data_IF_882852748748
#
_entry.id   IF_882852748748
#
_cell.length_a   1.000
_cell.length_b   1.000
_cell.length_c   1.000
_cell.angle_alpha   90.00
_cell.angle_beta   90.00
_cell.angle_gamma   90.00
#
_symmetry.space_group_name_H-M   'P 1'
#
loop_
_entity.id
_entity.type
_entity.pdbx_description
1 polymer ?
#
# COMPACT_ATOMS: atom_id res chain seq x y z
N UNK A 1 61.80 8.92 -1.62
CA UNK A 1 61.31 7.31 -1.98
C UNK A 1 59.94 7.16 -1.75
N UNK A 2 59.13 7.85 -1.89
CA UNK A 2 57.48 6.90 -2.41
C UNK A 2 56.94 5.86 -2.31
N UNK A 3 55.89 6.09 -1.77
CA UNK A 3 54.43 5.40 -1.75
C UNK A 3 53.06 5.78 -0.64
N UNK A 4 52.53 7.01 -0.99
CA UNK A 4 51.49 6.65 -2.19
C UNK A 4 50.16 5.53 -1.58
N UNK A 5 49.00 6.25 -0.96
CA UNK A 5 48.09 5.90 -1.02
C UNK A 5 47.90 4.50 -0.72
N UNK A 6 46.76 4.02 -0.10
CA UNK A 6 45.65 3.19 -0.05
C UNK A 6 44.49 3.17 1.02
N UNK A 7 43.83 4.70 0.94
CA UNK A 7 42.59 4.66 1.59
C UNK A 7 41.51 2.93 1.26
N UNK A 8 41.85 2.51 2.22
CA UNK A 8 41.10 1.27 2.31
C UNK A 8 39.36 1.81 2.91
N UNK A 9 38.55 2.36 1.76
CA UNK A 9 37.41 2.81 2.60
C UNK A 9 36.78 1.56 2.15
N UNK A 10 36.44 0.86 3.26
CA UNK A 10 35.66 -0.61 3.06
C UNK A 10 34.05 0.51 3.29
N UNK A 11 33.50 0.25 2.07
CA UNK A 11 32.03 0.40 1.97
C UNK A 11 31.64 -1.01 2.68
N UNK A 12 30.82 -0.09 4.17
CA UNK A 12 30.06 -0.81 4.70
C UNK A 12 28.66 -0.41 3.87
N UNK A 13 28.30 -1.43 2.83
CA UNK A 13 27.13 -1.36 2.38
C UNK A 13 25.78 -1.35 3.75
N UNK A 14 25.14 -0.23 3.93
CA UNK A 14 24.10 -0.02 4.89
C UNK A 14 22.96 -0.99 4.25
N UNK A 15 22.95 -2.14 4.19
CA UNK A 15 21.34 -2.60 4.36
C UNK A 15 20.95 -2.37 5.14
N UNK A 16 20.13 -1.34 4.80
CA UNK A 16 18.92 -0.68 5.44
C UNK A 16 18.38 -2.16 6.12
N UNK A 17 17.65 -2.06 7.17
CA UNK A 17 16.93 -3.43 7.43
C UNK A 17 15.74 -3.25 6.90
N UNK A 18 15.74 -4.34 6.12
CA UNK A 18 14.10 -4.87 5.33
C UNK A 18 13.50 -4.68 6.67
N UNK A 19 12.25 -3.46 6.15
CA UNK A 19 10.89 -3.60 7.15
C UNK A 19 10.05 -4.35 6.69
N UNK A 20 9.56 -5.51 7.77
CA UNK A 20 8.28 -6.06 7.21
C UNK A 20 7.24 -5.94 5.94
N UNK A 21 7.49 -4.21 6.09
CA UNK A 21 6.21 -3.85 5.24
C UNK A 21 6.65 -4.08 3.74
N UNK A 22 7.98 -4.08 3.57
CA UNK A 22 8.52 -3.73 2.31
C UNK A 22 7.86 -5.43 1.64
N UNK A 23 8.28 -6.30 2.08
CA UNK A 23 7.85 -7.72 1.85
C UNK A 23 6.16 -7.27 1.31
N UNK A 24 5.34 -6.97 2.17
CA UNK A 24 3.73 -6.84 2.00
C UNK A 24 4.13 -6.09 0.47
N UNK A 25 4.82 -5.05 0.53
CA UNK A 25 4.23 -4.20 -0.62
C UNK A 25 5.49 -4.56 -1.92
N UNK A 26 6.50 -5.27 -1.85
CA UNK A 26 6.51 -6.17 -2.88
C UNK A 26 6.11 -7.46 -3.54
N UNK A 27 5.16 -7.76 -3.12
CA UNK A 27 4.33 -8.80 -3.42
C UNK A 27 2.96 -8.43 -3.75
N UNK A 28 2.62 -7.28 -3.28
CA UNK A 28 1.40 -6.57 -4.17
C UNK A 28 2.32 -6.14 -5.24
N UNK A 29 2.85 -5.08 -5.70
CA UNK A 29 3.75 -5.06 -7.01
C UNK A 29 4.08 -5.86 -7.78
N UNK A 30 4.65 -7.37 -7.36
CA UNK A 30 4.82 -8.13 -8.39
C UNK A 30 3.69 -8.91 -8.88
N UNK A 31 2.17 -8.76 -7.85
CA UNK A 31 1.13 -9.86 -8.17
C UNK A 31 -0.17 -9.13 -8.73
N UNK A 32 -0.42 -8.00 -8.75
CA UNK A 32 -1.30 -7.14 -8.88
C UNK A 32 -1.36 -5.99 -9.33
N UNK A 33 -0.28 -5.42 -8.79
CA UNK A 33 0.07 -3.73 -9.65
C UNK A 33 0.83 -3.77 -11.11
N UNK A 34 0.33 -4.55 -11.84
CA UNK A 34 0.81 -4.82 -13.01
C UNK A 34 -0.18 -5.30 -14.56
N UNK A 35 0.20 -4.23 -15.61
CA UNK A 35 1.54 -3.72 -15.40
C UNK A 35 0.92 -1.89 -15.53
N UNK A 36 2.40 -1.39 -15.06
CA UNK A 36 2.90 -0.63 -14.57
C UNK A 36 3.31 0.81 -15.20
N UNK A 37 2.93 2.43 -14.95
CA UNK A 37 4.15 2.77 -16.05
C UNK A 37 4.95 3.31 -15.23
N UNK A 38 5.52 2.92 -13.76
CA UNK A 38 6.59 3.16 -13.25
C UNK A 38 7.48 1.84 -13.23
N UNK A 39 8.65 1.92 -12.68
CA UNK A 39 9.37 0.54 -12.30
C UNK A 39 9.03 0.15 -11.09
N UNK A 40 9.17 -1.43 -10.96
CA UNK A 40 9.04 -1.84 -9.37
C UNK A 40 9.81 -0.87 -8.75
N UNK A 41 11.07 -0.36 -8.86
CA UNK A 41 11.53 0.19 -7.81
C UNK A 41 11.27 1.80 -7.06
N UNK A 42 10.72 1.94 -8.64
CA UNK A 42 9.90 3.58 -8.25
C UNK A 42 8.51 3.21 -6.87
N UNK A 43 7.67 2.18 -8.12
CA UNK A 43 6.52 1.48 -7.23
C UNK A 43 6.95 0.89 -5.81
N UNK A 44 8.10 0.78 -5.38
CA UNK A 44 8.29 0.50 -3.64
C UNK A 44 8.71 2.01 -3.22
N UNK A 45 9.03 2.71 -3.75
CA UNK A 45 9.26 4.10 -2.81
C UNK A 45 7.99 4.80 -2.93
N UNK A 46 7.10 5.02 -3.66
CA UNK A 46 5.71 5.64 -3.62
C UNK A 46 5.00 4.90 -2.61
N UNK A 47 4.95 3.58 -3.06
CA UNK A 47 3.88 2.65 -1.28
C UNK A 47 4.80 3.00 -0.24
N UNK A 48 6.40 2.88 -0.06
CA UNK A 48 7.09 3.05 1.18
C UNK A 48 6.18 4.43 1.52
N UNK A 49 6.17 5.46 0.97
CA UNK A 49 6.03 6.75 0.94
C UNK A 49 4.34 6.75 1.37
N UNK A 50 2.84 6.49 0.75
CA UNK A 50 1.63 6.23 1.05
C UNK A 50 2.08 5.23 2.28
N UNK A 51 2.35 3.75 2.76
CA UNK A 51 2.19 3.69 3.72
C UNK A 51 2.92 4.08 5.20
N UNK A 52 3.77 5.06 5.15
CA UNK A 52 4.19 5.92 5.95
C UNK A 52 3.57 7.32 6.19
N UNK A 53 2.92 7.50 5.42
CA UNK A 53 1.90 9.24 5.77
C UNK A 53 0.35 7.84 6.23
N UNK A 54 0.35 6.83 6.00
CA UNK A 54 -1.27 6.34 6.82
C UNK A 54 -0.32 5.57 8.45
N UNK A 55 0.79 6.21 8.79
CA UNK A 55 1.22 5.73 10.05
C UNK A 55 0.29 5.87 11.40
N UNK A 56 0.07 7.51 11.21
CA UNK A 56 -0.81 7.95 12.29
C UNK A 56 -2.39 7.47 12.47
N UNK A 57 -3.09 6.57 11.56
CA UNK A 57 -4.26 6.05 11.21
C UNK A 57 -4.01 4.85 11.48
N UNK A 58 -3.07 3.92 11.32
CA UNK A 58 -2.59 2.70 11.56
C UNK A 58 -3.45 1.90 12.70
N UNK A 59 -4.30 1.20 12.59
CA UNK A 59 -5.34 0.45 13.41
C UNK A 59 -6.78 1.09 13.33
N UNK A 60 -7.12 1.94 13.02
CA UNK A 60 -8.21 3.06 12.40
C UNK A 60 -9.01 2.26 11.35
N UNK A 61 -10.32 2.29 12.12
CA UNK A 61 -11.27 1.02 11.50
C UNK A 61 -12.13 2.42 10.62
N UNK A 62 -12.11 1.98 8.83
CA UNK A 62 -12.94 2.61 7.85
C UNK A 62 -13.82 2.03 7.38
N UNK A 63 -15.26 2.35 7.36
CA UNK A 63 -16.09 1.35 6.48
C UNK A 63 -16.70 1.61 5.19
N UNK A 64 -16.34 1.10 4.28
CA UNK A 64 -16.90 1.81 2.54
C UNK A 64 -17.91 1.24 2.67
N UNK A 65 -19.09 1.67 1.64
CA UNK A 65 -20.21 1.10 0.98
C UNK A 65 -20.47 1.86 -0.39
N UNK A 66 -20.30 0.53 -1.17
CA UNK A 66 -20.49 0.91 -2.74
C UNK A 66 -21.63 0.01 -3.80
N UNK A 67 -21.95 0.67 -4.45
CA UNK A 67 -22.62 -0.21 -5.11
C UNK A 67 -22.33 -1.87 -6.08
N UNK A 68 -23.06 -2.69 -6.07
CA UNK A 68 -22.66 -4.08 -7.03
C UNK A 68 -22.50 -3.84 -7.75
N UNK A 69 -21.19 -3.35 -8.37
CA UNK A 69 -20.83 -3.15 -9.76
C UNK A 69 -19.46 -4.11 -10.23
N UNK A 70 -18.98 -4.63 -11.05
CA UNK A 70 -17.64 -5.37 -11.30
C UNK A 70 -16.61 -4.60 -10.55
N UNK A 71 -16.56 -3.48 -10.62
CA UNK A 71 -15.29 -2.45 -10.15
C UNK A 71 -14.80 -2.31 -8.33
N UNK A 72 -16.65 -2.49 -8.18
CA UNK A 72 -16.58 -2.04 -6.62
C UNK A 72 -16.26 -3.90 -5.90
N UNK A 73 -16.88 -4.74 -6.85
CA UNK A 73 -16.23 -6.22 -6.23
C UNK A 73 -14.98 -6.25 -7.04
N UNK A 74 -14.21 -5.48 -7.25
CA UNK A 74 -12.75 -5.63 -7.24
C UNK A 74 -11.94 -4.74 -6.08
N UNK A 75 -12.38 -3.82 -5.93
CA UNK A 75 -12.25 -2.97 -5.02
C UNK A 75 -12.52 -3.43 -3.79
N UNK A 76 -13.41 -3.93 -3.43
CA UNK A 76 -13.70 -4.72 -2.36
C UNK A 76 -12.91 -5.78 -1.56
N UNK A 77 -12.73 -6.66 -2.86
CA UNK A 77 -12.53 -8.14 -2.50
C UNK A 77 -10.29 -7.96 -2.90
N UNK A 78 -9.88 -6.78 -3.34
CA UNK A 78 -8.33 -7.09 -3.55
C UNK A 78 -7.90 -5.77 -3.04
N UNK A 79 -8.50 -4.39 -3.56
CA UNK A 79 -7.82 -3.16 -3.20
C UNK A 79 -7.71 -2.60 -1.61
N UNK A 80 -8.99 -3.36 -1.44
CA UNK A 80 -9.37 -3.35 0.14
C UNK A 80 -8.54 -3.29 1.18
N UNK A 81 -8.24 -5.15 0.55
CA UNK A 81 -6.98 -5.94 1.18
C UNK A 81 -5.67 -5.21 1.07
N UNK A 82 -5.01 -5.14 -0.08
CA UNK A 82 -4.17 -4.43 -0.27
C UNK A 82 -3.66 -3.54 0.50
N UNK A 83 -4.99 -2.01 0.82
CA UNK A 83 -4.67 -1.02 1.14
C UNK A 83 -4.39 -1.82 3.26
N UNK A 84 -5.11 -2.55 3.31
CA UNK A 84 -5.05 -2.91 5.04
C UNK A 84 -3.66 -3.61 5.24
N UNK A 85 -3.32 -4.46 4.40
CA UNK A 85 -2.18 -5.19 4.40
C UNK A 85 -0.84 -3.88 4.15
N UNK A 86 -0.77 -3.15 3.51
CA UNK A 86 0.24 -1.80 3.33
C UNK A 86 0.11 -0.65 4.54
N UNK A 87 -1.18 -0.15 5.46
CA UNK A 87 -1.40 1.01 5.80
C UNK A 87 -1.36 0.24 7.54
N UNK A 88 -1.57 -0.91 7.89
CA UNK A 88 -2.26 -0.95 8.89
C UNK A 88 -3.79 -0.63 9.24
N UNK A 89 -4.56 0.02 8.71
CA UNK A 89 -5.80 0.43 8.68
C UNK A 89 -6.81 -0.38 8.37
N UNK A 90 -7.81 -0.51 9.27
CA UNK A 90 -9.19 -1.72 8.91
C UNK A 90 -9.93 -1.50 7.68
N UNK A 91 -9.36 -1.56 6.70
CA UNK A 91 -10.86 -1.13 6.05
C UNK A 91 -11.86 -2.15 6.25
N UNK A 92 -13.58 -2.43 6.52
CA UNK A 92 -14.13 -3.29 5.44
C UNK A 92 -15.20 -2.39 4.70
N UNK A 93 -15.34 -3.10 3.10
CA UNK A 93 -15.47 -2.35 2.11
C UNK A 93 -16.89 -3.67 1.67
N UNK A 94 -18.63 -3.07 2.20
CA UNK A 94 -19.64 -3.72 1.85
C UNK A 94 -19.99 -3.34 0.41
N UNK A 95 -20.39 -3.99 -0.24
CA UNK A 95 -21.50 -3.84 -1.25
C UNK A 95 -23.29 -4.11 -1.15
N UNK A 96 -23.44 -2.94 -1.51
CA UNK A 96 -25.45 -3.41 -1.93
C UNK A 96 -26.04 -2.77 -3.10
N UNK A 97 -27.19 -2.84 -3.82
CA UNK A 97 -27.58 -2.48 -4.31
C UNK A 97 -27.80 -0.64 -4.13
N UNK A 98 -27.56 0.19 -5.64
CA UNK A 98 -27.29 1.29 -6.17
C UNK A 98 -28.39 2.35 -5.10
N UNK A 99 -29.69 1.76 -5.18
CA UNK A 99 -31.00 2.30 -4.59
C UNK A 99 -30.62 2.48 -2.84
N UNK A 100 -30.07 1.30 -2.16
CA UNK A 100 -29.64 1.20 -1.17
C UNK A 100 -28.44 1.92 -0.66
N UNK A 101 -27.56 2.44 -1.79
CA UNK A 101 -26.44 3.28 -1.39
C UNK A 101 -26.60 4.66 -0.96
N UNK A 102 -28.18 4.84 -1.95
CA UNK A 102 -28.55 6.21 -1.61
C UNK A 102 -29.20 6.17 -0.15
N UNK A 103 -29.86 5.87 0.00
CA UNK A 103 -30.52 5.86 1.47
C UNK A 103 -29.84 5.73 2.64
N UNK A 104 -28.77 4.57 2.70
CA UNK A 104 -28.27 4.68 4.01
C UNK A 104 -26.89 5.64 3.75
N UNK A 105 -26.66 6.65 2.93
CA UNK A 105 -25.84 8.14 3.09
C UNK A 105 -26.87 8.82 3.47
N UNK A 106 -28.35 8.97 3.08
CA UNK A 106 -28.76 10.00 3.36
C UNK A 106 -29.49 9.82 5.05
N UNK A 107 -29.38 8.49 5.42
CA UNK A 107 -29.71 8.30 7.16
C UNK A 107 -28.34 8.53 7.76
N UNK A 108 -27.10 8.66 7.25
CA UNK A 108 -25.75 9.01 7.92
C UNK A 108 -25.76 10.63 7.48
N UNK A 109 -26.00 11.60 7.01
CA UNK A 109 -25.87 12.48 7.50
C UNK A 109 -26.75 13.60 8.39
#
# INVERSE_FOLDING_TARGET
MTSACALIAATALLAAPAKADDATIQKWIDSEFQPSTLSKADQLKELQWYAKAAEPFKGMEINVVSETITTHEYESRTLAKAFSEITGIKLKHDLIQEGDVVEKLQTQM
#
